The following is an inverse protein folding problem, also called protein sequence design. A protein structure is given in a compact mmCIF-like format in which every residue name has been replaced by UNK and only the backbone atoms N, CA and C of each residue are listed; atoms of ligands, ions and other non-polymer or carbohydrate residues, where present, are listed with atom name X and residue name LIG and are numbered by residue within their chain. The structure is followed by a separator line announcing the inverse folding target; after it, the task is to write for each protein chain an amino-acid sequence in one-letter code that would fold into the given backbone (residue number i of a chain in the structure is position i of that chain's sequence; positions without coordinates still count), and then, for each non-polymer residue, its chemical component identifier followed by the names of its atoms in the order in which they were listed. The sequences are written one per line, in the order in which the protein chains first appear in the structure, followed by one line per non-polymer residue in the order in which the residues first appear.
data_IF_642871197582
#
_entry.id   IF_642871197582
#
_cell.length_a   1.000
_cell.length_b   1.000
_cell.length_c   1.000
_cell.angle_alpha   90.00
_cell.angle_beta   90.00
_cell.angle_gamma   90.00
#
_symmetry.space_group_name_H-M   'P 1'
#
loop_
_entity.id
_entity.type
_entity.pdbx_description
1 polymer ?
#
# COMPACT_ATOMS: atom_id res chain seq x y z
N UNK A 1 27.40 -15.94 5.32
CA UNK A 1 26.25 -15.21 5.95
C UNK A 1 25.88 -14.56 5.04
N UNK A 2 24.53 -15.34 4.10
CA UNK A 2 24.02 -14.36 3.19
C UNK A 2 23.03 -13.94 3.49
N UNK A 3 22.02 -14.24 4.55
CA UNK A 3 20.95 -13.43 5.59
C UNK A 3 21.34 -11.94 5.66
N UNK A 4 22.62 -11.70 5.70
CA UNK A 4 22.85 -10.30 5.92
C UNK A 4 22.79 -9.25 4.49
N UNK A 5 23.35 -9.62 3.37
CA UNK A 5 23.55 -9.74 2.01
C UNK A 5 22.20 -9.05 1.94
N UNK A 6 21.32 -10.09 1.88
CA UNK A 6 19.75 -9.35 1.82
C UNK A 6 19.10 -8.42 2.62
N UNK A 7 19.50 -8.37 3.46
CA UNK A 7 19.15 -7.16 4.18
C UNK A 7 18.80 -5.58 3.86
N UNK A 8 17.83 -4.98 4.16
CA UNK A 8 17.71 -3.56 3.51
C UNK A 8 17.84 -2.71 4.76
N UNK A 9 18.69 -1.58 4.45
CA UNK A 9 18.77 -0.51 5.33
C UNK A 9 17.85 0.26 5.74
N UNK A 10 16.79 -0.17 6.51
CA UNK A 10 15.57 0.86 6.38
C UNK A 10 16.17 1.91 7.20
N UNK A 11 15.27 2.68 6.92
CA UNK A 11 15.34 4.04 7.44
C UNK A 11 14.33 4.28 8.39
N UNK A 12 14.78 5.32 9.25
CA UNK A 12 14.00 5.46 10.76
C UNK A 12 12.82 6.02 9.82
N UNK A 13 11.46 5.83 10.23
CA UNK A 13 9.82 5.81 9.55
C UNK A 13 9.70 7.45 10.32
N UNK A 14 9.19 8.25 9.31
CA UNK A 14 8.34 9.79 9.95
C UNK A 14 6.88 9.11 10.11
N UNK A 15 6.36 9.79 11.00
CA UNK A 15 4.68 9.68 11.27
C UNK A 15 3.91 10.60 10.52
N UNK A 16 2.96 10.47 10.38
CA UNK A 16 1.93 11.59 9.71
C UNK A 16 0.65 10.59 9.97
N UNK A 17 -0.19 12.23 10.28
CA UNK A 17 -1.70 11.69 10.43
C UNK A 17 -2.36 12.02 8.57
N UNK A 18 -3.16 11.23 8.95
CA UNK A 18 -4.15 11.51 7.02
C UNK A 18 -5.58 11.19 7.68
N UNK A 19 -6.32 12.07 7.35
CA UNK A 19 -7.75 12.63 7.16
C UNK A 19 -8.31 10.90 5.95
N UNK A 20 -9.56 11.01 6.34
CA UNK A 20 -10.27 9.88 5.60
C UNK A 20 -10.14 10.37 3.99
N UNK A 21 -10.16 9.46 3.00
CA UNK A 21 -9.69 9.62 1.86
C UNK A 21 -10.75 8.40 1.20
N UNK A 22 -10.69 8.95 -0.48
CA UNK A 22 -11.22 7.63 -1.37
C UNK A 22 -10.44 7.16 -2.14
N UNK A 23 -10.33 6.01 -2.31
CA UNK A 23 -9.35 5.50 -3.62
C UNK A 23 -10.55 4.49 -4.73
N UNK A 24 -10.18 5.01 -5.52
CA UNK A 24 -10.68 3.71 -6.95
C UNK A 24 -9.87 3.37 -8.13
N UNK A 25 -10.30 2.10 -8.20
CA UNK A 25 -9.33 1.43 -8.97
C UNK A 25 -9.51 -0.29 -9.05
N UNK A 26 -8.84 -1.04 -9.53
CA UNK A 26 -9.17 -2.11 -9.71
C UNK A 26 -8.40 -3.45 -8.19
N UNK A 27 -9.42 -4.41 -7.80
CA UNK A 27 -9.17 -4.94 -6.79
C UNK A 27 -8.98 -6.29 -7.16
N UNK A 28 -8.12 -7.11 -6.50
CA UNK A 28 -7.52 -8.19 -6.63
C UNK A 28 -7.76 -9.33 -4.80
N UNK A 29 -7.49 -10.60 -5.35
CA UNK A 29 -7.56 -11.53 -3.80
C UNK A 29 -6.54 -11.90 -3.96
N UNK A 30 -5.43 -12.15 -3.36
CA UNK A 30 -4.28 -12.59 -3.26
C UNK A 30 -4.19 -13.45 -1.97
N UNK A 31 -3.10 -14.03 -1.98
CA UNK A 31 -2.55 -15.30 -0.61
C UNK A 31 -0.74 -14.11 -0.31
N UNK A 32 -0.50 -14.06 0.58
CA UNK A 32 0.95 -13.20 1.05
C UNK A 32 2.13 -14.13 0.49
N UNK A 33 1.58 -15.24 0.30
CA UNK A 33 2.85 -16.10 -0.39
C UNK A 33 2.55 -16.41 -1.89
N UNK A 34 1.75 -15.81 -2.30
CA UNK A 34 1.60 -16.23 -3.78
C UNK A 34 1.17 -14.76 -4.20
N UNK A 35 2.06 -13.31 -4.67
CA UNK A 35 1.51 -12.42 -4.71
C UNK A 35 1.94 -11.89 -6.50
N UNK A 36 2.20 -13.02 -6.97
CA UNK A 36 3.22 -12.89 -8.50
C UNK A 36 2.09 -12.21 -9.36
N UNK A 37 0.45 -12.64 -9.25
CA UNK A 37 -0.60 -11.58 -10.00
C UNK A 37 -0.92 -10.18 -9.56
N UNK A 38 0.17 -9.58 -9.08
CA UNK A 38 -0.15 -8.22 -8.18
C UNK A 38 0.55 -7.46 -9.52
N UNK A 39 1.76 -7.44 -10.33
CA UNK A 39 2.15 -6.75 -11.40
C UNK A 39 1.17 -7.04 -12.80
N UNK A 40 0.62 -8.23 -12.67
CA UNK A 40 -0.40 -8.00 -13.90
C UNK A 40 -1.53 -7.32 -13.59
N UNK A 41 -2.04 -6.92 -12.60
CA UNK A 41 -2.98 -6.11 -12.53
C UNK A 41 -3.19 -4.54 -12.32
N UNK A 42 -1.43 -4.36 -11.83
CA UNK A 42 -1.31 -3.25 -12.32
C UNK A 42 -0.92 -3.16 -14.00
N UNK A 43 -0.68 -3.84 -14.60
CA UNK A 43 -0.79 -3.58 -16.10
C UNK A 43 -2.13 -3.31 -16.65
N UNK A 44 -3.38 -4.13 -15.45
CA UNK A 44 -4.64 -3.89 -16.44
C UNK A 44 -4.99 -2.50 -15.59
N UNK A 45 -4.53 -1.84 -14.63
CA UNK A 45 -4.75 -0.67 -14.29
C UNK A 45 -4.07 0.73 -14.88
N UNK A 46 -3.29 0.50 -15.53
CA UNK A 46 -2.03 1.63 -16.22
C UNK A 46 -2.68 1.93 -17.18
N UNK A 47 -4.36 1.34 -18.30
CA UNK A 47 -4.38 2.64 -19.48
C UNK A 47 -5.89 3.19 -18.19
N UNK A 48 -6.16 2.78 -16.74
CA UNK A 48 -6.61 4.00 -16.18
C UNK A 48 -6.47 5.21 -15.41
N UNK A 49 -5.56 5.14 -15.42
CA UNK A 49 -3.90 6.16 -14.57
C UNK A 49 -4.52 7.60 -15.69
N UNK A 50 -5.00 8.58 -14.63
CA UNK A 50 -5.27 9.98 -15.51
C UNK A 50 -6.57 9.93 -15.67
N UNK A 51 -7.38 8.79 -15.88
CA UNK A 51 -9.03 8.58 -16.70
C UNK A 51 -9.65 8.02 -15.51
N UNK A 52 -9.50 8.03 -14.51
CA UNK A 52 -10.86 7.71 -13.46
C UNK A 52 -11.22 8.67 -13.38
N UNK A 53 -12.57 8.67 -12.82
CA UNK A 53 -13.95 9.57 -12.94
C UNK A 53 -13.80 10.29 -11.61
N UNK A 54 -13.59 11.94 -11.32
CA UNK A 54 -13.18 12.37 -10.21
C UNK A 54 -11.65 12.19 -9.54
N UNK A 55 -10.80 11.84 -10.25
CA UNK A 55 -9.38 11.26 -9.93
C UNK A 55 -8.98 12.95 -9.77
N UNK A 56 -8.14 13.29 -8.22
CA UNK A 56 -7.78 14.51 -7.53
C UNK A 56 -6.23 14.57 -7.73
N UNK A 57 -5.55 13.19 -7.97
CA UNK A 57 -4.14 13.69 -8.11
C UNK A 57 -3.35 12.56 -9.07
N UNK A 58 -1.71 12.69 -9.08
CA UNK A 58 -1.19 11.89 -9.73
C UNK A 58 -0.76 10.76 -9.17
N UNK A 59 -0.97 11.09 -7.63
CA UNK A 59 0.00 9.54 -7.39
C UNK A 59 -1.19 8.45 -7.52
N UNK A 60 -0.09 6.89 -7.37
CA UNK A 60 -0.96 5.79 -7.28
C UNK A 60 -0.55 5.14 -6.04
N UNK A 61 -1.84 4.37 -5.90
CA UNK A 61 -1.82 3.46 -4.37
C UNK A 61 -1.65 1.92 -4.77
N UNK A 62 -1.05 1.52 -4.01
CA UNK A 62 -1.61 0.16 -3.59
C UNK A 62 -1.49 0.10 -2.30
N UNK A 63 -2.98 -0.75 -1.78
CA UNK A 63 -3.55 -0.74 -0.95
C UNK A 63 -3.68 -2.59 -0.13
N UNK A 64 -3.01 -3.23 0.69
CA UNK A 64 -3.72 -4.78 0.83
C UNK A 64 -4.29 -4.62 2.34
N UNK A 65 -5.58 -4.87 2.02
CA UNK A 65 -6.69 -4.76 2.93
C UNK A 65 -7.48 -6.04 3.05
N UNK A 66 -8.72 -5.78 3.94
CA UNK A 66 -9.43 -6.88 4.35
C UNK A 66 -8.39 -8.59 4.56
N UNK A 67 -7.44 -8.24 5.53
CA UNK A 67 -7.00 -9.91 5.95
C UNK A 67 -7.54 -10.63 6.64
N UNK A 68 -8.07 -12.06 6.24
CA UNK A 68 -8.46 -12.85 7.14
C UNK A 68 -7.70 -13.96 8.15
N UNK A 69 -6.34 -13.37 8.59
CA UNK A 69 -5.51 -14.05 9.20
C UNK A 69 -4.69 -15.28 8.76
N UNK A 70 -5.20 -15.56 7.66
CA UNK A 70 -4.36 -17.39 6.84
C UNK A 70 -3.40 -16.76 6.03
N UNK A 71 -3.47 -15.45 5.94
CA UNK A 71 -2.74 -15.27 4.95
C UNK A 71 -3.60 -14.32 3.57
N UNK A 72 -4.50 -14.66 3.20
CA UNK A 72 -5.46 -13.81 2.47
C UNK A 72 -5.29 -12.14 2.59
N UNK A 73 -5.44 -12.02 1.36
CA UNK A 73 -5.75 -10.35 1.39
C UNK A 73 -6.61 -9.71 -0.05
N UNK A 74 -6.99 -8.64 0.24
CA UNK A 74 -7.61 -7.92 -0.88
C UNK A 74 -6.04 -6.84 -1.49
N UNK A 75 -5.78 -6.57 -2.75
CA UNK A 75 -5.28 -5.81 -2.72
C UNK A 75 -6.06 -4.79 -4.25
N UNK A 76 -5.36 -3.44 -3.71
CA UNK A 76 -6.16 -2.11 -4.73
C UNK A 76 -5.12 -1.93 -5.41
N UNK A 77 -4.97 -1.58 -6.61
CA UNK A 77 -4.33 -0.45 -7.35
C UNK A 77 -5.29 0.88 -7.61
N UNK A 78 -5.11 1.48 -7.41
CA UNK A 78 -5.58 2.73 -7.62
C UNK A 78 -5.12 4.09 -7.44
N UNK A 79 -6.04 5.28 -7.75
CA UNK A 79 -5.50 6.43 -7.15
C UNK A 79 -6.55 7.52 -6.69
N UNK A 80 -6.43 8.27 -6.10
CA UNK A 80 -7.37 9.11 -5.39
C UNK A 80 -8.63 10.05 -5.82
N UNK A 81 -9.74 9.58 -5.60
CA UNK A 81 -10.92 10.48 -6.26
C UNK A 81 -11.38 11.22 -5.18
N UNK A 82 -12.32 12.18 -5.53
CA UNK A 82 -13.27 13.32 -4.73
C UNK A 82 -14.39 12.21 -4.71
N UNK A 83 -15.01 11.32 -5.22
CA UNK A 83 -16.29 11.35 -4.49
C UNK A 83 -17.41 11.31 -5.10
N UNK A 84 -17.34 12.63 -6.37
CA UNK A 84 -17.86 13.26 -6.84
C UNK A 84 -18.86 12.61 -8.19
N UNK A 85 -18.07 11.70 -8.61
CA UNK A 85 -18.36 11.34 -9.80
C UNK A 85 -18.62 9.79 -9.74
N UNK A 86 -19.23 8.93 -10.77
CA UNK A 86 -20.01 7.80 -10.90
C UNK A 86 -18.85 6.60 -10.95
N UNK A 87 -18.80 5.18 -10.88
CA UNK A 87 -17.40 4.77 -11.38
C UNK A 87 -18.47 3.95 -11.81
N UNK A 88 -17.73 3.25 -13.07
CA UNK A 88 -18.45 2.25 -13.52
C UNK A 88 -17.51 0.60 -13.45
N UNK A 89 -18.04 -0.36 -13.50
CA UNK A 89 -17.36 -1.65 -13.79
C UNK A 89 -16.51 -1.62 -14.43
N UNK A 90 -15.03 -2.25 -14.23
CA UNK A 90 -14.47 -2.76 -13.09
C UNK A 90 -13.89 -2.15 -11.83
N UNK A 91 -13.98 -0.55 -11.85
CA UNK A 91 -13.32 0.13 -11.00
C UNK A 91 -13.91 0.10 -9.74
N UNK A 92 -13.72 0.03 -8.40
CA UNK A 92 -14.28 -0.04 -6.89
C UNK A 92 -13.77 0.75 -6.43
N UNK A 93 -14.77 1.51 -5.43
CA UNK A 93 -14.23 2.48 -4.63
C UNK A 93 -13.67 1.90 -3.13
N UNK A 94 -12.58 2.60 -2.54
CA UNK A 94 -12.51 2.14 -1.13
C UNK A 94 -12.38 3.40 -0.41
N UNK A 95 -13.01 3.38 0.98
CA UNK A 95 -12.75 4.68 1.85
C UNK A 95 -11.79 4.26 2.95
N UNK A 96 -10.73 5.18 2.75
CA UNK A 96 -9.43 4.71 3.40
C UNK A 96 -9.58 5.77 5.05
N UNK A 97 -9.82 5.04 6.28
CA UNK A 97 -10.50 5.92 7.29
C UNK A 97 -9.20 6.64 7.64
N UNK A 98 -9.60 7.69 8.39
CA UNK A 98 -8.92 8.65 9.21
C UNK A 98 -7.93 8.13 10.20
N UNK A 99 -6.29 7.92 9.98
CA UNK A 99 -5.60 7.48 10.82
C UNK A 99 -4.38 7.91 10.92
N UNK A 100 -3.03 7.45 11.77
CA UNK A 100 -2.17 7.94 12.06
C UNK A 100 -1.52 6.65 11.73
N UNK A 101 0.11 7.28 10.89
CA UNK A 101 0.59 5.92 10.01
C UNK A 101 2.71 6.16 10.39
N UNK A 102 2.85 5.33 10.32
CA UNK A 102 4.41 5.20 10.27
C UNK A 102 4.97 5.21 9.03
N UNK A 103 5.62 5.61 8.09
CA UNK A 103 5.89 6.03 6.61
C UNK A 103 7.30 6.05 6.54
N UNK A 104 7.85 4.89 5.97
CA UNK A 104 8.74 4.13 5.96
C UNK A 104 9.07 4.69 4.19
N UNK A 105 10.21 5.19 3.78
CA UNK A 105 10.84 5.72 2.39
C UNK A 105 11.07 4.08 1.74
N UNK A 106 11.09 3.94 0.69
CA UNK A 106 11.83 3.14 -0.18
C UNK A 106 12.58 3.03 -1.27
N UNK A 107 13.97 3.28 -0.67
CA UNK A 107 14.85 4.13 -1.45
C UNK A 107 15.76 3.20 -2.62
N UNK A 108 15.53 1.84 -2.50
CA UNK A 108 16.21 1.18 -3.69
C UNK A 108 15.39 0.72 -4.56
N UNK A 109 15.92 0.24 -5.86
CA UNK A 109 15.40 -0.60 -6.57
C UNK A 109 13.47 -1.30 -6.68
N UNK A 110 13.04 -0.61 -7.20
CA UNK A 110 11.54 -1.51 -7.12
C UNK A 110 11.52 -2.77 -6.55
N UNK A 111 12.07 -3.35 -7.43
CA UNK A 111 12.05 -4.80 -7.46
C UNK A 111 12.68 -5.17 -6.13
N UNK A 112 13.12 -4.67 -5.34
CA UNK A 112 13.18 -5.27 -3.83
C UNK A 112 12.23 -4.65 -2.75
N UNK A 113 11.04 -3.90 -2.93
CA UNK A 113 10.46 -3.26 -2.13
C UNK A 113 9.86 -4.22 -0.97
N UNK A 114 9.85 -5.59 -1.33
CA UNK A 114 9.66 -6.55 -0.47
C UNK A 114 10.65 -7.10 0.50
N UNK A 115 11.74 -6.60 0.49
CA UNK A 115 12.77 -6.65 2.01
C UNK A 115 12.37 -5.43 1.97
N UNK A 116 11.96 -4.34 1.81
CA UNK A 116 11.39 -3.08 2.86
C UNK A 116 10.45 -3.84 3.46
N UNK A 117 9.20 -4.33 2.84
CA UNK A 117 8.07 -4.70 3.75
C UNK A 117 8.48 -5.47 4.73
N UNK A 118 9.27 -6.76 4.35
CA UNK A 118 10.37 -7.77 5.27
C UNK A 118 10.86 -7.15 6.41
N UNK A 119 11.69 -5.64 6.49
CA UNK A 119 12.64 -5.27 7.29
C UNK A 119 11.65 -4.54 8.33
N UNK A 120 10.24 -4.02 7.88
CA UNK A 120 9.48 -3.06 8.84
C UNK A 120 8.61 -4.12 9.66
N UNK A 121 8.26 -5.09 9.26
CA UNK A 121 8.38 -6.44 10.10
C UNK A 121 8.68 -7.57 10.30
N UNK A 122 9.98 -6.99 9.88
CA UNK A 122 10.45 -8.15 10.81
C UNK A 122 11.78 -7.44 11.92
N UNK A 123 12.14 -6.60 11.55
CA UNK A 123 12.71 -5.88 12.67
C UNK A 123 12.33 -4.17 13.16
N UNK A 124 11.74 -3.47 12.65
CA UNK A 124 11.12 -2.41 13.02
C UNK A 124 9.96 -2.60 13.88
N UNK A 125 8.99 -3.43 13.66
CA UNK A 125 7.70 -3.28 14.36
C UNK A 125 7.69 -4.33 15.71
N UNK A 126 8.86 -4.98 15.60
CA UNK A 126 8.80 -5.74 17.32
C UNK A 126 9.83 -4.62 17.86
N UNK A 127 10.40 -4.10 17.84
CA UNK A 127 11.09 -3.06 18.85
C UNK A 127 10.95 -1.90 18.26
N UNK A 128 9.80 -1.38 17.98
CA UNK A 128 9.10 0.29 17.85
C UNK A 128 8.45 0.64 19.28
N UNK A 129 7.92 -0.28 19.68
CA UNK A 129 7.13 0.13 20.97
C UNK A 129 5.48 0.74 20.67
N UNK A 130 5.69 0.45 19.02
CA UNK A 130 3.95 0.98 18.71
C UNK A 130 3.12 -0.29 18.53
N UNK A 131 1.95 -0.26 18.20
CA UNK A 131 1.25 -1.13 17.96
C UNK A 131 0.47 -0.77 16.60
N UNK A 132 0.67 -1.85 16.00
CA UNK A 132 0.23 -1.66 14.74
C UNK A 132 -1.45 -1.69 14.43
N UNK A 133 -2.34 -1.29 13.52
CA UNK A 133 -3.35 -1.80 13.61
C UNK A 133 -3.76 -2.47 12.43
N UNK A 134 -4.93 -3.08 12.88
CA UNK A 134 -5.69 -4.18 11.91
C UNK A 134 -6.13 -3.29 10.50
N UNK A 135 -5.46 -2.60 9.88
CA UNK A 135 -6.18 -1.81 8.94
C UNK A 135 -5.55 -1.52 7.64
N UNK A 136 -5.94 -1.09 6.43
CA UNK A 136 -5.17 -1.30 5.12
C UNK A 136 -3.74 -0.56 4.83
N UNK A 137 -3.05 -1.37 4.21
CA UNK A 137 -1.86 -0.61 4.52
C UNK A 137 -1.40 -0.48 3.08
N UNK A 138 -0.47 1.16 2.72
CA UNK A 138 -0.55 1.63 1.34
C UNK A 138 0.99 1.40 0.56
N UNK A 139 0.84 1.13 -0.24
CA UNK A 139 2.18 1.53 -1.07
C UNK A 139 1.63 3.23 -1.56
N UNK A 140 2.41 4.13 -1.64
CA UNK A 140 1.92 5.48 -2.29
C UNK A 140 3.52 6.17 -3.37
N UNK A 141 3.18 5.67 -4.62
CA UNK A 141 3.91 6.06 -5.37
C UNK A 141 3.57 7.13 -6.24
N UNK A 142 5.02 7.96 -5.91
CA UNK A 142 4.89 9.55 -6.41
C UNK A 142 5.92 9.56 -7.31
N UNK A 143 7.05 10.20 -7.34
CA UNK A 143 8.43 10.57 -7.61
C UNK A 143 9.42 9.08 -7.07
N UNK A 144 8.65 8.05 -6.33
CA UNK A 144 9.47 6.86 -5.31
C UNK A 144 8.16 6.43 -4.69
N UNK A 145 8.55 5.85 -3.78
CA UNK A 145 7.32 4.77 -3.44
C UNK A 145 7.73 5.08 -1.64
N UNK A 146 6.50 5.05 -0.62
CA UNK A 146 6.74 4.95 0.38
C UNK A 146 5.70 4.22 0.82
N UNK A 147 5.75 3.34 1.80
CA UNK A 147 4.96 2.30 3.05
C UNK A 147 4.75 3.25 4.43
N UNK A 148 3.08 2.97 4.16
CA UNK A 148 2.71 3.51 5.47
C UNK A 148 1.80 2.89 6.04
N UNK A 149 2.47 2.40 6.99
CA UNK A 149 1.76 1.14 8.51
C UNK A 149 0.74 2.12 8.91
N UNK A 150 -0.56 1.69 9.18
CA UNK A 150 -1.45 1.78 10.30
C UNK A 150 -1.34 1.65 11.59
N UNK A 151 -1.27 2.75 12.34
CA UNK A 151 -1.11 2.51 13.97
C UNK A 151 -2.23 2.61 14.75
N UNK A 152 -2.05 1.96 15.75
CA UNK A 152 -3.14 1.74 16.87
C UNK A 152 -3.08 3.66 17.42
N UNK A 153 -4.36 3.78 17.85
CA UNK A 153 -4.12 5.12 18.74
C UNK A 153 -4.10 6.09 18.09
#
# INVERSE_FOLDING_TARGET
MDAINDAIDLEPPRFEERKSFLLAGLVGRYNTRRIEGIPAQWGRFGPYIGKVPGQVAPATYGVCFNFDGAGNMDYLCGVEISGDAALSEPLTELRIAERRYAVFRHRDDLSKIRLTWRAIFGQWAPTSGYTLATAPQLEVYTDGVEIWIPLEG
#
